data_IF_914135172499
#
_entry.id   IF_914135172499
#
_cell.length_a   1.000
_cell.length_b   1.000
_cell.length_c   1.000
_cell.angle_alpha   90.00
_cell.angle_beta   90.00
_cell.angle_gamma   90.00
#
_symmetry.space_group_name_H-M   'P 1'
#
loop_
_entity.id
_entity.type
_entity.pdbx_description
1 polymer ?
#
# COMPACT_ATOMS: atom_id res chain seq x y z
N UNK A 1 4.40 -9.57 14.69
CA UNK A 1 4.42 -7.39 13.78
C UNK A 1 5.75 -6.65 13.94
N UNK A 2 6.16 -7.00 12.88
CA UNK A 2 7.14 -6.66 12.32
C UNK A 2 7.13 -5.39 11.18
N UNK A 3 7.88 -4.24 11.19
CA UNK A 3 7.74 -2.83 10.16
C UNK A 3 8.76 -3.51 9.17
N UNK A 4 8.37 -3.48 7.71
CA UNK A 4 9.43 -3.70 6.68
C UNK A 4 9.22 -2.57 5.66
N UNK A 5 10.22 -1.86 5.26
CA UNK A 5 10.28 -0.90 4.04
C UNK A 5 10.30 -1.43 3.32
N UNK A 6 9.31 -1.17 2.26
CA UNK A 6 9.62 -1.32 0.46
C UNK A 6 10.73 -0.36 -0.15
N UNK A 7 11.79 -1.23 -0.96
CA UNK A 7 13.00 -1.04 -1.05
C UNK A 7 12.88 -1.58 -2.86
N UNK A 8 11.84 -1.04 -3.60
CA UNK A 8 11.75 -1.43 -5.34
C UNK A 8 11.95 -2.77 -5.43
N UNK A 9 11.68 -3.72 -4.63
CA UNK A 9 11.71 -5.12 -4.81
C UNK A 9 10.75 -6.34 -4.38
N UNK A 10 9.17 -5.84 -4.76
CA UNK A 10 8.33 -6.72 -4.19
C UNK A 10 8.29 -8.16 -4.25
N UNK A 11 9.54 -8.60 -5.36
CA UNK A 11 9.20 -9.87 -5.31
C UNK A 11 9.47 -10.93 -4.11
N UNK A 12 11.12 -9.99 -3.76
CA UNK A 12 11.38 -10.68 -2.69
C UNK A 12 10.95 -10.66 -1.30
N UNK A 13 10.49 -8.87 -1.18
CA UNK A 13 9.35 -8.75 0.29
C UNK A 13 7.81 -9.42 0.43
N UNK A 14 7.39 -9.72 -0.81
CA UNK A 14 6.09 -10.92 -0.80
C UNK A 14 6.51 -12.24 -0.23
N UNK A 15 7.34 -12.76 -0.09
CA UNK A 15 8.18 -14.18 0.71
C UNK A 15 7.91 -13.78 2.16
N UNK A 16 8.52 -12.61 2.80
CA UNK A 16 8.74 -12.11 4.03
C UNK A 16 7.84 -11.61 4.74
N UNK A 17 6.79 -11.10 3.98
CA UNK A 17 5.54 -10.22 4.73
C UNK A 17 4.62 -11.31 5.24
N UNK A 18 4.67 -10.95 6.42
CA UNK A 18 3.26 -11.96 7.59
C UNK A 18 2.13 -11.31 8.07
N UNK A 19 1.28 -11.91 8.22
CA UNK A 19 0.13 -11.24 8.63
C UNK A 19 0.02 -10.50 10.07
N UNK A 20 -0.30 -9.22 9.91
CA UNK A 20 -0.59 -8.35 10.82
C UNK A 20 1.19 -7.04 10.38
N UNK A 21 1.68 -7.53 9.61
CA UNK A 21 3.19 -6.93 9.65
C UNK A 21 2.84 -5.19 8.84
N UNK A 22 3.26 -4.59 9.42
CA UNK A 22 3.62 -3.09 8.07
C UNK A 22 4.70 -2.96 7.57
N UNK A 23 3.84 -2.43 6.27
CA UNK A 23 4.52 -2.15 5.35
C UNK A 23 4.49 -1.04 5.24
N UNK A 24 5.80 -0.34 5.38
CA UNK A 24 6.50 1.21 5.36
C UNK A 24 6.73 1.02 4.03
N UNK A 25 6.09 2.23 2.82
CA UNK A 25 6.28 2.37 1.35
C UNK A 25 6.87 3.85 1.63
N UNK A 26 7.90 4.33 0.77
CA UNK A 26 8.01 6.31 1.15
C UNK A 26 7.33 6.07 0.02
N UNK A 27 6.29 6.47 -0.91
CA UNK A 27 5.34 6.88 -2.08
C UNK A 27 4.66 5.89 -2.65
N UNK A 28 3.13 6.40 -2.54
CA UNK A 28 2.49 5.23 -3.60
C UNK A 28 3.07 5.20 -4.59
N UNK A 29 3.73 6.44 -5.34
CA UNK A 29 4.38 6.35 -6.59
C UNK A 29 5.43 5.27 -6.95
N UNK A 30 6.25 5.25 -5.76
CA UNK A 30 7.58 4.55 -5.52
C UNK A 30 6.84 2.85 -5.21
N UNK A 31 5.74 2.74 -4.75
CA UNK A 31 5.04 1.69 -4.83
C UNK A 31 4.38 0.61 -6.11
N UNK A 32 3.80 1.96 -6.87
CA UNK A 32 3.47 1.61 -7.91
C UNK A 32 4.62 1.37 -9.40
N UNK A 33 5.87 1.63 -8.86
CA UNK A 33 6.86 0.87 -10.06
C UNK A 33 7.65 0.31 -10.43
N UNK A 34 7.31 -0.85 -10.04
CA UNK A 34 7.57 -2.03 -10.34
C UNK A 34 6.88 -2.33 -11.73
N UNK A 35 7.15 -3.39 -12.28
CA UNK A 35 6.24 -3.98 -13.75
C UNK A 35 4.89 -4.83 -12.90
N UNK A 36 4.60 -4.97 -11.57
CA UNK A 36 3.38 -5.86 -10.73
C UNK A 36 2.90 -5.01 -10.84
N UNK A 37 1.16 -5.17 -11.24
CA UNK A 37 -0.02 -4.17 -11.14
C UNK A 37 -0.03 -3.71 -9.53
N UNK A 38 -0.12 -2.41 -9.29
CA UNK A 38 -0.42 -2.36 -7.81
C UNK A 38 -1.79 -2.54 -7.33
N UNK A 39 -2.70 -2.88 -8.10
CA UNK A 39 -4.01 -3.67 -7.55
C UNK A 39 -3.99 -5.25 -6.93
N UNK A 40 -2.25 -5.83 -7.46
CA UNK A 40 -1.99 -7.21 -7.17
C UNK A 40 -1.34 -6.69 -5.71
N UNK A 41 -0.82 -5.97 -5.96
CA UNK A 41 0.35 -5.69 -4.65
C UNK A 41 -0.96 -5.00 -2.86
N UNK A 42 -1.61 -3.92 -3.45
CA UNK A 42 -2.67 -3.67 -2.47
C UNK A 42 -3.93 -4.98 -2.05
N UNK A 43 -4.11 -6.00 -2.78
CA UNK A 43 -5.02 -6.72 -2.70
C UNK A 43 -4.25 -7.89 -2.19
N UNK A 44 -3.31 -8.31 -2.06
CA UNK A 44 -2.41 -9.10 -1.28
C UNK A 44 -1.88 -8.33 -0.08
N UNK A 45 -2.16 -7.06 0.08
CA UNK A 45 -1.51 -6.62 1.34
C UNK A 45 -3.06 -6.73 2.31
N UNK A 46 -4.54 -6.66 1.62
CA UNK A 46 -5.53 -6.74 2.27
C UNK A 46 -5.80 -8.02 2.51
N UNK A 47 -5.75 -9.16 2.08
CA UNK A 47 -6.03 -10.45 1.85
C UNK A 47 -5.10 -11.25 3.01
N UNK A 48 -3.92 -10.61 3.51
CA UNK A 48 -2.88 -10.80 4.68
C UNK A 48 -2.99 -10.06 5.83
N UNK A 49 -3.67 -9.04 5.69
CA UNK A 49 -4.12 -7.97 7.12
C UNK A 49 -2.79 -7.49 6.99
N UNK A 50 -2.00 -6.95 6.16
CA UNK A 50 -0.76 -6.16 5.98
C UNK A 50 -0.91 -4.49 6.41
N UNK A 51 -0.79 -3.58 6.87
CA UNK A 51 -0.76 -2.28 7.16
C UNK A 51 0.04 -2.01 6.22
N UNK A 52 -0.32 -0.94 5.35
CA UNK A 52 0.49 0.02 4.55
C UNK A 52 0.65 1.35 5.32
N UNK A 53 1.85 1.98 5.29
CA UNK A 53 1.87 2.90 5.99
C UNK A 53 3.02 3.52 4.77
N UNK A 54 1.95 4.69 4.19
CA UNK A 54 3.00 5.58 3.36
C UNK A 54 3.93 6.87 4.43
N UNK A 55 5.03 7.40 3.74
CA UNK A 55 5.54 8.05 4.51
C UNK A 55 5.14 9.64 3.67
N UNK A 56 5.64 9.51 2.39
CA UNK A 56 5.28 11.08 1.69
C UNK A 56 3.53 10.74 0.74
N UNK A 57 2.69 10.73 1.50
CA UNK A 57 1.03 10.36 0.79
C UNK A 57 0.77 12.07 0.85
N UNK A 58 0.81 12.09 -0.70
CA UNK A 58 0.25 13.60 -1.27
C UNK A 58 -1.11 13.45 -1.91
N UNK A 59 -1.97 13.57 -1.20
CA UNK A 59 -3.22 13.88 -1.84
C UNK A 59 -3.96 14.67 -2.66
N UNK A 60 -4.34 14.44 -3.84
CA UNK A 60 -4.98 15.68 -4.42
C UNK A 60 -6.85 16.15 -4.18
N UNK A 61 -6.90 17.28 -4.24
CA UNK A 61 -8.08 17.78 -4.29
C UNK A 61 -9.27 16.46 -4.94
N UNK A 62 -9.12 16.24 -6.05
CA UNK A 62 -10.27 15.67 -6.57
C UNK A 62 -10.23 13.77 -5.74
N UNK A 63 -9.16 13.61 -5.29
CA UNK A 63 -9.02 11.88 -4.66
C UNK A 63 -9.73 12.13 -3.48
N UNK A 64 -9.75 13.51 -2.36
CA UNK A 64 -9.71 12.94 -1.07
C UNK A 64 -11.08 13.64 -1.02
N UNK A 65 -12.20 14.13 -2.37
CA UNK A 65 -13.30 14.45 -2.17
C UNK A 65 -13.92 13.16 -2.84
N UNK A 66 -13.36 12.42 -3.70
CA UNK A 66 -13.65 10.84 -4.05
C UNK A 66 -13.83 10.07 -2.71
N UNK A 67 -13.23 10.11 -1.93
CA UNK A 67 -12.79 9.20 -0.60
C UNK A 67 -13.67 9.27 0.29
N UNK A 68 -13.95 11.25 0.56
CA UNK A 68 -15.79 11.20 0.95
C UNK A 68 -16.82 10.76 0.50
N UNK A 69 -16.83 10.72 -0.73
CA UNK A 69 -18.24 10.54 -1.38
C UNK A 69 -18.19 9.08 -1.43
N UNK A 70 -17.46 7.66 -1.31
CA UNK A 70 -17.21 7.02 -1.50
C UNK A 70 -17.66 6.17 0.21
N UNK A 71 -17.20 6.88 1.34
CA UNK A 71 -17.38 7.16 2.85
C UNK A 71 -18.79 7.47 3.26
N UNK A 72 -19.49 8.01 2.83
CA UNK A 72 -20.97 8.60 2.17
C UNK A 72 -21.83 7.85 2.08
N UNK A 73 -21.47 6.94 1.03
CA UNK A 73 -22.39 5.81 0.34
C UNK A 73 -22.61 4.44 1.40
N UNK A 74 -21.74 4.30 2.49
CA UNK A 74 -21.97 3.36 3.26
C UNK A 74 -22.71 3.89 4.60
#
# INVERSE_FOLDING_TARGET
>A
MCVRRYEDNWGELKGKLMEKDVLEVLSLSAFCRDEQDLEEKLRYCGEKDIRLQVKDARISPDVYLDILYLMKRE
#
